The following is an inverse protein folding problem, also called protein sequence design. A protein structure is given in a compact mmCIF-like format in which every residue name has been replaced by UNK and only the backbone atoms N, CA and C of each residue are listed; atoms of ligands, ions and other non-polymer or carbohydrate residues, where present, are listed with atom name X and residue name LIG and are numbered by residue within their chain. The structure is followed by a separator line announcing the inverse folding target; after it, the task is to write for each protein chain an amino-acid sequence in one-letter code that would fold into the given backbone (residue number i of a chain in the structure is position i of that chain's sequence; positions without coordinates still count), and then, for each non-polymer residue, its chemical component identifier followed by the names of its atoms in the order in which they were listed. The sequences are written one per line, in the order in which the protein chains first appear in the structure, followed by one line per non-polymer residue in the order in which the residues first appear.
data_IF_697781400105
#
_entry.id   IF_697781400105
#
_cell.length_a   1.000
_cell.length_b   1.000
_cell.length_c   1.000
_cell.angle_alpha   90.00
_cell.angle_beta   90.00
_cell.angle_gamma   90.00
#
_symmetry.space_group_name_H-M   'P 1'
#
loop_
_entity.id
_entity.type
_entity.pdbx_description
1 polymer ?
#
# COMPACT_ATOMS: atom_id res chain seq x y z
N UNK A 1 -2.61 -0.43 14.67
CA UNK A 1 -4.47 -1.12 14.27
C UNK A 1 -3.93 -1.90 13.06
N UNK A 2 -3.72 -2.66 12.72
CA UNK A 2 -4.14 -3.87 11.50
C UNK A 2 -5.50 -3.70 11.39
N UNK A 3 -5.97 -4.20 10.10
CA UNK A 3 -7.37 -4.19 9.79
C UNK A 3 -7.08 -5.64 8.86
N UNK A 4 -7.80 -6.82 9.16
CA UNK A 4 -7.53 -8.02 8.20
C UNK A 4 -9.10 -8.26 8.23
N UNK A 5 -9.25 -8.90 6.49
CA UNK A 5 -10.86 -9.36 6.18
C UNK A 5 -10.93 -10.88 6.71
N UNK A 6 -9.93 -11.68 6.08
CA UNK A 6 -10.02 -13.04 6.55
C UNK A 6 -9.40 -13.62 7.92
N UNK A 7 -9.84 -14.37 8.43
CA UNK A 7 -10.76 -15.00 9.82
C UNK A 7 -9.21 -15.60 10.06
N UNK A 8 -8.76 -16.68 8.95
CA UNK A 8 -7.72 -17.49 9.56
C UNK A 8 -6.59 -16.36 9.66
N UNK A 9 -6.42 -15.39 8.49
CA UNK A 9 -4.94 -14.60 8.54
C UNK A 9 -5.08 -13.99 10.14
N UNK A 10 -6.34 -13.36 10.34
CA UNK A 10 -6.41 -12.11 11.41
C UNK A 10 -6.25 -12.97 12.69
N UNK A 11 -6.52 -14.09 13.30
CA UNK A 11 -5.87 -15.30 14.33
C UNK A 11 -4.44 -15.84 14.03
N UNK A 12 -4.06 -16.05 13.00
CA UNK A 12 -2.56 -15.94 13.13
C UNK A 12 -1.59 -14.27 12.84
N UNK A 13 -2.02 -13.13 12.43
CA UNK A 13 -1.83 -12.05 12.77
C UNK A 13 -1.87 -11.87 14.41
N UNK A 14 -2.82 -11.91 15.18
CA UNK A 14 -2.83 -11.84 16.71
C UNK A 14 -1.96 -12.82 17.42
N UNK A 15 -1.59 -13.78 17.08
CA UNK A 15 -0.60 -15.09 17.82
C UNK A 15 0.24 -14.33 17.56
N UNK A 16 1.42 -13.75 15.89
CA UNK A 16 2.24 -13.41 16.16
C UNK A 16 2.31 -12.12 16.38
N UNK A 17 1.39 -11.11 16.73
CA UNK A 17 1.12 -9.86 17.70
C UNK A 17 1.95 -10.38 19.18
N UNK A 18 1.03 -11.13 19.41
CA UNK A 18 1.36 -11.85 21.48
C UNK A 18 2.59 -12.26 21.14
N UNK A 19 3.34 -12.76 20.30
CA UNK A 19 4.67 -13.28 20.47
C UNK A 19 5.82 -12.64 20.64
N UNK A 20 5.46 -10.88 19.91
CA UNK A 20 5.90 -10.05 19.33
C UNK A 20 6.43 -9.07 20.42
N UNK A 21 7.62 -8.70 20.33
CA UNK A 21 8.08 -7.59 21.87
C UNK A 21 7.45 -6.23 21.25
N UNK A 22 6.39 -5.80 20.36
CA UNK A 22 5.37 -5.26 20.58
C UNK A 22 4.09 -5.52 20.42
N UNK A 23 3.45 -6.35 21.34
CA UNK A 23 2.48 -7.17 21.63
C UNK A 23 1.49 -5.56 22.26
N UNK A 24 1.98 -4.94 22.97
CA UNK A 24 1.33 -3.73 23.98
C UNK A 24 0.95 -2.54 22.90
N UNK A 25 1.96 -2.70 21.69
CA UNK A 25 1.52 -1.63 20.31
C UNK A 25 1.24 -2.14 19.31
N UNK A 26 0.54 -3.07 19.10
CA UNK A 26 0.00 -3.59 17.86
C UNK A 26 -1.66 -4.15 18.43
N UNK A 27 -2.64 -3.68 17.97
CA UNK A 27 -3.87 -3.78 17.32
C UNK A 27 -4.13 -4.90 16.53
N UNK A 28 -4.43 -6.02 16.01
CA UNK A 28 -5.35 -6.41 15.00
C UNK A 28 -6.67 -6.82 14.74
N UNK A 29 -7.27 -6.36 14.09
CA UNK A 29 -9.07 -5.92 14.39
C UNK A 29 -9.40 -7.04 12.94
N UNK A 30 -10.64 -7.87 12.77
CA UNK A 30 -10.57 -8.44 12.24
C UNK A 30 -11.61 -7.72 11.16
N UNK A 31 -12.03 -7.02 10.44
CA UNK A 31 -12.73 -5.93 9.62
C UNK A 31 -12.13 -5.81 8.32
N UNK A 32 -13.23 -5.39 7.61
CA UNK A 32 -13.31 -5.24 6.69
C UNK A 32 -13.15 -3.83 5.69
N UNK A 33 -12.49 -3.47 5.83
CA UNK A 33 -12.25 -1.56 5.53
C UNK A 33 -13.21 -1.28 4.98
N UNK A 34 -13.71 -1.07 3.85
CA UNK A 34 -15.09 -0.94 3.45
C UNK A 34 -15.38 -0.28 4.20
N UNK A 35 -16.07 -1.09 5.22
CA UNK A 35 -16.78 -0.89 6.55
C UNK A 35 -16.21 -0.73 7.80
N UNK A 36 -14.97 -0.20 7.54
CA UNK A 36 -13.97 0.24 8.97
C UNK A 36 -14.67 1.87 9.09
N UNK A 37 -14.61 2.12 10.80
CA UNK A 37 -15.33 3.35 10.96
C UNK A 37 -14.09 3.34 12.48
N UNK A 38 -13.64 4.95 12.75
CA UNK A 38 -13.06 4.77 13.82
C UNK A 38 -13.08 6.18 14.19
N UNK A 39 -13.16 6.56 15.22
CA UNK A 39 -13.70 8.15 15.92
C UNK A 39 -12.68 8.73 15.99
N UNK A 40 -11.34 8.39 15.96
CA UNK A 40 -10.00 8.81 16.00
C UNK A 40 -9.58 8.96 14.26
N UNK A 41 -8.35 9.80 13.75
CA UNK A 41 -7.77 9.50 12.77
C UNK A 41 -6.54 9.06 13.05
N UNK A 42 -5.89 8.77 12.04
CA UNK A 42 -4.37 7.92 11.91
C UNK A 42 -3.46 9.43 11.33
N UNK A 43 -2.16 8.97 12.37
CA UNK A 43 -1.33 10.03 11.07
C UNK A 43 -0.20 9.31 10.00
N UNK A 44 -0.44 8.13 10.09
CA UNK A 44 -0.16 7.32 9.05
C UNK A 44 -0.98 6.01 8.65
N UNK A 45 -1.07 5.70 7.16
CA UNK A 45 -2.05 4.94 6.61
C UNK A 45 -0.82 4.41 5.93
N UNK A 46 -1.00 2.76 5.91
CA UNK A 46 -0.31 2.30 4.80
C UNK A 46 -0.65 1.01 3.90
N UNK A 47 -0.96 1.01 3.27
CA UNK A 47 -1.43 -0.56 2.25
C UNK A 47 -0.47 -1.06 0.79
N UNK A 48 -0.24 -2.39 1.23
CA UNK A 48 -0.37 -3.03 0.07
C UNK A 48 -1.40 -3.90 -0.39
N UNK A 49 -2.12 -3.05 -1.09
CA UNK A 49 -3.22 -3.82 -1.37
C UNK A 49 -3.65 -5.15 -2.35
N UNK A 50 -4.22 -6.16 -2.25
CA UNK A 50 -4.26 -7.39 -3.63
C UNK A 50 -4.07 -6.19 -5.06
N UNK A 51 -3.56 -6.92 -5.96
CA UNK A 51 -3.66 -6.16 -7.16
C UNK A 51 -4.96 -6.31 -7.67
N UNK A 52 -5.80 -5.01 -8.28
CA UNK A 52 -6.86 -5.24 -8.49
C UNK A 52 -6.59 -5.27 -9.98
N UNK A 53 -7.35 -6.47 -10.08
CA UNK A 53 -7.22 -6.95 -12.10
C UNK A 53 -8.03 -6.11 -12.36
N UNK A 54 -7.85 -5.24 -13.18
CA UNK A 54 -8.27 -4.17 -14.11
C UNK A 54 -9.43 -4.58 -14.65
N UNK A 55 -10.82 -4.63 -14.19
CA UNK A 55 -12.10 -4.73 -14.64
C UNK A 55 -12.69 -4.22 -16.07
N UNK A 56 -11.30 -3.41 -16.90
CA UNK A 56 -12.18 -2.33 -17.79
C UNK A 56 -11.35 -3.09 -18.81
N UNK A 57 -10.88 -4.36 -19.16
CA UNK A 57 -10.74 -5.77 -19.97
C UNK A 57 -11.42 -6.69 -20.46
N UNK A 58 -12.13 -7.09 -19.47
CA UNK A 58 -12.91 -8.44 -19.50
C UNK A 58 -14.16 -8.38 -20.07
N UNK A 59 -14.35 -9.03 -21.30
CA UNK A 59 -15.47 -9.30 -22.13
C UNK A 59 -16.60 -9.37 -21.71
N UNK A 60 -16.92 -9.99 -20.86
CA UNK A 60 -17.56 -10.93 -19.54
C UNK A 60 -18.31 -9.44 -18.31
N UNK A 61 -18.70 -8.97 -19.02
CA UNK A 61 -19.70 -7.72 -17.91
C UNK A 61 -20.49 -8.32 -16.74
N UNK A 62 -20.84 -9.31 -17.37
CA UNK A 62 -22.03 -9.83 -16.40
C UNK A 62 -21.61 -9.98 -15.18
N UNK A 63 -20.33 -10.83 -15.11
CA UNK A 63 -19.34 -11.93 -13.94
C UNK A 63 -18.52 -10.97 -13.08
N UNK A 64 -18.24 -9.30 -14.22
CA UNK A 64 -17.67 -8.92 -13.33
C UNK A 64 -18.66 -7.76 -12.41
N UNK A 65 -19.63 -7.41 -12.85
CA UNK A 65 -20.56 -6.23 -12.07
C UNK A 65 -21.03 -6.94 -10.79
N UNK A 66 -20.94 -8.38 -10.60
CA UNK A 66 -21.64 -9.34 -9.36
C UNK A 66 -20.21 -9.23 -8.31
N UNK A 67 -18.97 -9.08 -8.94
CA UNK A 67 -18.02 -9.25 -8.16
C UNK A 67 -16.89 -7.73 -7.78
N UNK A 68 -17.45 -6.63 -8.59
CA UNK A 68 -16.94 -5.30 -8.52
C UNK A 68 -17.97 -4.52 -7.12
N UNK A 69 -19.19 -5.37 -6.69
CA UNK A 69 -19.74 -4.43 -5.66
C UNK A 69 -19.32 -4.42 -4.39
N UNK A 70 -19.01 -5.57 -4.00
CA UNK A 70 -18.19 -6.11 -2.65
C UNK A 70 -16.38 -6.04 -2.55
N UNK A 71 -15.56 -6.19 -3.65
CA UNK A 71 -14.11 -5.86 -3.57
C UNK A 71 -13.82 -4.84 -3.21
N UNK A 72 -12.52 -4.28 -2.58
CA UNK A 72 -11.99 -3.17 -2.61
C UNK A 72 -11.14 -2.93 -3.95
N UNK A 73 -11.59 -1.79 -4.33
CA UNK A 73 -11.04 -1.02 -5.45
C UNK A 73 -10.17 0.24 -4.94
N UNK A 74 -9.28 0.67 -5.99
CA UNK A 74 -8.54 2.07 -5.78
C UNK A 74 -9.25 3.34 -5.24
N UNK A 75 -10.29 3.78 -5.75
CA UNK A 75 -11.44 4.44 -5.45
C UNK A 75 -11.75 4.34 -3.82
N UNK A 76 -12.37 3.12 -3.74
CA UNK A 76 -12.57 2.95 -2.51
C UNK A 76 -11.66 3.13 -1.34
N UNK A 77 -10.74 2.59 -1.35
CA UNK A 77 -9.82 2.58 -0.72
C UNK A 77 -8.85 3.93 -0.25
N UNK A 78 -8.69 4.76 -1.92
CA UNK A 78 -8.69 6.53 -1.60
C UNK A 78 -9.68 7.16 -0.62
N UNK A 79 -10.81 6.82 -0.95
CA UNK A 79 -12.39 7.89 -0.44
C UNK A 79 -12.17 7.08 0.93
N UNK A 80 -11.73 5.80 1.86
CA UNK A 80 -11.50 5.70 2.89
C UNK A 80 -10.36 5.54 3.69
N UNK A 81 -9.46 6.08 2.21
CA UNK A 81 -8.25 6.35 3.47
C UNK A 81 -8.51 8.12 3.82
N UNK A 82 -8.93 8.90 2.86
CA UNK A 82 -9.00 10.25 3.13
C UNK A 82 -10.13 10.48 4.31
N UNK A 83 -11.24 9.80 4.54
CA UNK A 83 -12.08 9.46 5.61
C UNK A 83 -11.34 9.37 6.76
N UNK A 84 -10.11 8.65 7.10
CA UNK A 84 -9.11 8.12 8.50
C UNK A 84 -8.59 8.76 8.65
N UNK A 85 -7.57 9.51 6.92
CA UNK A 85 -6.55 10.43 8.02
C UNK A 85 -6.79 11.79 8.47
N UNK A 86 -5.89 11.98 9.31
CA UNK A 86 -5.32 13.76 9.69
C UNK A 86 -5.30 14.14 8.58
N UNK A 87 -5.33 15.77 8.97
CA UNK A 87 -4.93 16.64 7.74
C UNK A 87 -3.58 16.85 7.85
N UNK A 88 -2.58 16.10 8.41
CA UNK A 88 -1.28 16.32 8.46
C UNK A 88 -0.54 14.73 8.30
N UNK A 89 -1.30 13.97 7.78
CA UNK A 89 -1.10 12.90 8.18
C UNK A 89 -1.10 12.19 6.59
N UNK A 90 0.05 11.03 6.83
CA UNK A 90 0.63 10.73 5.29
C UNK A 90 0.06 9.11 5.00
N UNK A 91 -0.11 8.99 3.82
CA UNK A 91 -0.88 7.52 3.17
C UNK A 91 -0.36 6.97 1.91
N UNK A 92 0.42 5.54 2.15
CA UNK A 92 1.14 5.04 1.52
C UNK A 92 1.31 3.42 1.09
N UNK A 93 1.05 3.74 -0.36
CA UNK A 93 0.73 2.24 -0.88
C UNK A 93 1.67 1.55 -1.97
N UNK A 94 1.79 0.92 -2.14
CA UNK A 94 2.65 0.19 -2.97
C UNK A 94 1.63 -0.61 -4.47
N UNK A 95 2.04 -0.09 -5.22
CA UNK A 95 1.43 -0.73 -6.35
C UNK A 95 1.88 -1.14 -7.81
N UNK A 96 1.80 -1.91 -8.78
CA UNK A 96 2.02 -1.96 -10.12
C UNK A 96 2.63 -0.28 -10.46
N UNK A 97 3.74 -0.26 -11.21
CA UNK A 97 3.98 0.84 -11.37
C UNK A 97 2.86 1.55 -12.80
N UNK A 98 2.61 0.34 -13.61
CA UNK A 98 1.70 0.79 -14.97
C UNK A 98 -0.02 1.93 -14.39
N UNK A 99 0.05 1.47 -13.17
CA UNK A 99 -1.79 1.75 -12.90
C UNK A 99 -1.18 3.10 -11.46
N UNK A 100 0.16 3.53 -11.55
CA UNK A 100 0.63 4.59 -10.45
C UNK A 100 -0.59 6.06 -11.13
N UNK A 101 0.04 6.44 -12.46
CA UNK A 101 -0.98 7.70 -12.99
C UNK A 101 -2.20 7.88 -12.50
N UNK A 102 -2.90 6.83 -12.64
CA UNK A 102 -4.38 6.57 -12.67
C UNK A 102 -4.85 6.55 -11.51
N UNK A 103 -3.70 5.85 -10.43
CA UNK A 103 -3.94 6.00 -8.72
C UNK A 103 -3.97 7.53 -8.51
N UNK A 104 -2.74 7.60 -9.19
CA UNK A 104 -2.54 9.71 -8.17
C UNK A 104 -3.89 10.20 -8.67
N UNK A 105 -4.42 10.11 -9.99
CA UNK A 105 -5.49 11.17 -10.51
C UNK A 105 -6.66 10.85 -9.98
N UNK A 106 -7.05 9.80 -9.61
CA UNK A 106 -8.59 9.21 -7.95
C UNK A 106 -7.81 9.52 -7.17
N UNK A 107 -6.83 9.70 -6.71
CA UNK A 107 -6.36 10.22 -5.63
C UNK A 107 -6.64 11.60 -5.42
N UNK A 108 -6.51 12.42 -6.54
CA UNK A 108 -7.17 14.19 -6.09
C UNK A 108 -8.44 14.54 -6.26
N UNK A 109 -9.06 13.30 -6.56
CA UNK A 109 -10.82 13.51 -6.59
C UNK A 109 -11.19 13.92 -4.81
N UNK A 110 -9.88 13.51 -4.05
CA UNK A 110 -10.31 13.33 -2.32
C UNK A 110 -9.47 13.78 -1.66
N UNK A 111 -8.89 14.95 -2.48
CA UNK A 111 -7.84 15.90 -2.06
C UNK A 111 -6.30 14.88 -1.69
N UNK A 112 -6.21 14.34 -2.07
CA UNK A 112 -4.77 13.64 -1.62
C UNK A 112 -3.70 13.28 -2.88
N UNK A 113 -2.89 14.10 -2.63
CA UNK A 113 -1.85 14.62 -3.47
C UNK A 113 -0.72 13.86 -3.61
N UNK A 114 0.33 13.04 -4.34
CA UNK A 114 1.45 12.81 -4.05
C UNK A 114 2.36 13.42 -3.74
N UNK A 115 3.07 13.33 -2.63
CA UNK A 115 4.27 13.79 -2.08
C UNK A 115 5.71 13.08 -2.30
N UNK A 116 5.66 12.02 -2.43
CA UNK A 116 7.10 10.89 -2.74
C UNK A 116 6.44 9.86 -3.52
N UNK A 117 7.24 9.83 -4.51
CA UNK A 117 7.18 8.39 -5.51
C UNK A 117 8.39 7.86 -5.56
N UNK A 118 8.56 6.74 -5.47
CA UNK A 118 9.35 5.63 -5.00
C UNK A 118 9.25 4.45 -6.40
N UNK A 119 10.07 4.68 -7.57
CA UNK A 119 10.03 3.32 -8.18
C UNK A 119 10.80 2.89 -8.13
N UNK A 120 10.46 1.20 -7.64
CA UNK A 120 11.56 0.42 -7.57
C UNK A 120 11.98 -0.91 -8.85
N UNK A 121 12.88 -0.60 -9.19
CA UNK A 121 14.05 -1.17 -10.25
C UNK A 121 14.50 -2.49 -9.72
N UNK A 122 13.84 -3.34 -10.31
CA UNK A 122 14.94 -5.17 -9.68
C UNK A 122 16.49 -5.40 -10.21
N UNK A 123 16.45 -4.84 -11.23
CA UNK A 123 17.62 -5.18 -12.11
C UNK A 123 18.26 -3.71 -12.76
N UNK A 124 19.43 -3.57 -12.99
CA UNK A 124 20.11 -2.50 -13.51
C UNK A 124 19.40 -2.95 -15.36
N UNK A 125 19.05 -1.16 -15.34
CA UNK A 125 18.94 -1.55 -17.14
C UNK A 125 16.93 -1.81 -17.09
N UNK A 126 16.57 -2.15 -16.13
CA UNK A 126 15.21 -2.79 -15.97
C UNK A 126 13.95 -1.39 -16.20
N UNK A 127 13.06 -1.75 -15.96
CA UNK A 127 11.71 -0.87 -16.10
C UNK A 127 11.47 -0.90 -14.64
N UNK A 128 10.80 0.00 -13.88
CA UNK A 128 10.03 -0.38 -12.76
C UNK A 128 8.83 -0.65 -13.00
N UNK A 129 8.59 -2.12 -11.60
CA UNK A 129 7.39 -2.76 -11.95
C UNK A 129 6.74 -2.52 -10.86
N UNK A 130 7.45 -2.19 -9.21
CA UNK A 130 6.74 -1.62 -8.28
C UNK A 130 6.57 -0.05 -8.33
N UNK A 131 5.94 0.77 -7.57
CA UNK A 131 5.88 2.24 -7.30
C UNK A 131 5.36 1.88 -5.80
N UNK A 132 6.40 2.87 -4.71
CA UNK A 132 5.44 3.29 -3.68
C UNK A 132 5.19 4.92 -3.64
N UNK A 133 3.80 4.99 -3.42
CA UNK A 133 3.23 6.74 -3.31
C UNK A 133 2.90 7.00 -2.22
N UNK A 134 3.68 8.25 -1.57
CA UNK A 134 3.23 8.46 -0.41
C UNK A 134 2.45 9.70 -0.67
N UNK A 135 1.22 10.08 -0.55
CA UNK A 135 0.12 10.94 -0.48
C UNK A 135 -0.28 11.74 1.15
N UNK A 136 -0.90 12.75 0.86
CA UNK A 136 -0.93 13.79 1.50
C UNK A 136 -1.95 14.83 1.17
N UNK A 137 -2.71 15.36 2.35
CA UNK A 137 -3.57 16.67 1.85
C UNK A 137 -2.93 17.89 1.31
N UNK A 138 -1.73 17.87 1.01
CA UNK A 138 -0.47 18.93 1.09
C UNK A 138 -0.48 18.75 -0.27
N UNK A 139 -0.85 19.71 -1.19
CA UNK A 139 -0.32 20.04 -2.84
C UNK A 139 0.91 20.79 -3.35
N UNK A 140 1.94 20.45 -2.54
CA UNK A 140 3.10 21.15 -2.68
C UNK A 140 4.36 20.46 -3.40
N UNK A 141 3.88 19.40 -4.25
CA UNK A 141 4.10 18.82 -5.31
C UNK A 141 5.23 17.41 -5.02
N UNK A 142 5.06 16.64 -6.01
CA UNK A 142 6.04 15.28 -5.91
C UNK A 142 7.75 14.67 -5.82
N UNK A 143 8.46 14.41 -4.90
CA UNK A 143 9.84 13.87 -5.32
C UNK A 143 9.66 12.87 -6.00
N UNK A 144 10.23 12.40 -6.89
CA UNK A 144 10.46 11.13 -7.43
C UNK A 144 11.52 10.81 -7.52
N UNK A 145 11.77 9.13 -7.21
CA UNK A 145 12.65 8.65 -6.83
C UNK A 145 12.94 7.25 -7.36
N UNK A 146 14.22 6.87 -7.55
CA UNK A 146 14.57 5.66 -7.57
C UNK A 146 14.99 4.56 -7.02
N UNK A 147 14.86 3.44 -6.78
CA UNK A 147 15.31 2.15 -5.80
C UNK A 147 15.75 1.43 -6.66
N UNK A 148 16.94 1.09 -7.05
CA UNK A 148 17.94 -0.49 -7.82
C UNK A 148 18.01 -1.21 -6.44
N UNK A 149 17.17 -2.73 -6.15
CA UNK A 149 17.68 -3.80 -5.61
C UNK A 149 18.29 -4.48 -5.94
N UNK A 150 18.62 -5.26 -6.91
CA UNK A 150 19.86 -6.01 -7.17
C UNK A 150 20.61 -5.06 -8.21
N UNK A 151 22.24 -4.99 -7.80
CA UNK A 151 23.22 -4.32 -8.70
C UNK A 151 23.38 -5.99 -9.87
N UNK A 152 23.19 -7.17 -9.93
CA UNK A 152 23.63 -8.47 -9.84
C UNK A 152 22.66 -9.42 -9.73
N UNK A 153 22.94 -10.74 -9.88
CA UNK A 153 21.98 -11.54 -9.55
C UNK A 153 22.45 -12.15 -8.10
N UNK A 154 21.30 -11.98 -7.38
CA UNK A 154 21.57 -12.16 -6.08
C UNK A 154 22.29 -10.92 -5.39
N UNK A 155 22.72 -10.23 -5.62
CA UNK A 155 23.51 -9.22 -5.24
C UNK A 155 22.77 -7.65 -5.05
N UNK A 156 22.43 -7.80 -3.69
CA UNK A 156 21.52 -6.75 -3.37
C UNK A 156 22.34 -5.10 -3.44
N UNK A 157 21.58 -4.20 -3.98
CA UNK A 157 22.07 -2.90 -3.86
C UNK A 157 22.61 -2.39 -2.24
N UNK A 158 23.40 -1.45 -1.86
CA UNK A 158 23.73 -1.02 -0.59
C UNK A 158 23.09 -0.01 -0.68
N UNK A 159 21.49 0.64 -0.98
CA UNK A 159 21.07 1.13 -0.68
C UNK A 159 19.43 0.24 -0.57
N UNK A 160 19.22 -0.59 -1.42
CA UNK A 160 18.25 -1.48 -0.39
C UNK A 160 18.43 -2.36 0.57
N UNK A 161 20.11 -2.78 0.99
CA UNK A 161 20.44 -2.84 2.12
C UNK A 161 20.42 -2.17 3.19
N UNK A 162 20.43 -1.14 3.24
CA UNK A 162 20.64 -0.26 4.17
C UNK A 162 19.04 0.12 4.73
N UNK A 163 17.90 -0.15 3.67
CA UNK A 163 16.34 0.25 4.29
C UNK A 163 16.04 -0.96 4.64
N UNK A 164 16.45 -2.17 4.24
CA UNK A 164 16.13 -3.75 4.87
C UNK A 164 16.67 -4.20 5.94
N UNK A 165 18.00 -4.09 5.94
CA UNK A 165 18.44 -4.91 7.13
C UNK A 165 18.28 -5.66 8.61
N UNK A 166 17.60 -4.58 9.21
CA UNK A 166 17.03 -4.62 10.17
C UNK A 166 15.45 -5.55 10.01
N UNK A 167 14.95 -5.76 8.87
CA UNK A 167 13.83 -6.89 8.54
C UNK A 167 14.60 -8.00 8.17
N UNK A 168 15.17 -8.55 7.20
CA UNK A 168 15.88 -9.64 6.99
C UNK A 168 16.80 -10.12 7.53
N UNK A 169 16.90 -11.96 8.19
CA UNK A 169 17.70 -12.33 8.76
C UNK A 169 19.07 -12.66 8.34
N UNK A 170 18.86 -12.57 7.13
CA UNK A 170 20.14 -12.81 6.15
C UNK A 170 19.96 -11.95 4.63
N UNK A 171 20.28 -10.57 5.05
CA UNK A 171 21.04 -10.28 3.61
C UNK A 171 22.30 -10.25 3.36
N UNK A 172 22.72 -11.16 2.59
CA UNK A 172 24.31 -11.27 2.20
C UNK A 172 23.95 -10.02 0.83
#
# INVERSE_FOLDING_TARGET
MALEIDEAAAVQAKENVARSPWKDRIEVVKQDFLFYQSPDKFDVIVSNPPYFVDSLSCPDQQRSMARHNDSLTYEKLLKGVADLLKKEGTFTIVIPTDVADRVKTAASEYHLYATRQLNVITKPGGTPKRTLITFSFDNGGCTVEELLTEVARHQYSEEYKALTREYYLHLK
#
